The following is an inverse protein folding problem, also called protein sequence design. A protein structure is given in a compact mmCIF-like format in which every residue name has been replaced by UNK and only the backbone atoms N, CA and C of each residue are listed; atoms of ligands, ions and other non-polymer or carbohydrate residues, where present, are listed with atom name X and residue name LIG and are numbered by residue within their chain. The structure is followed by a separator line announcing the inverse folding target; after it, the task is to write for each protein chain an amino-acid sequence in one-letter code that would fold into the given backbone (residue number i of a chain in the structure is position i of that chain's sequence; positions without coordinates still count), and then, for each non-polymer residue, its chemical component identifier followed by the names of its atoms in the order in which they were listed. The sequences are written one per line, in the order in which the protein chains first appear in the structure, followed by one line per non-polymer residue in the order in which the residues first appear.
data_IF_690933024325
#
_entry.id   IF_690933024325
#
_cell.length_a   1.000
_cell.length_b   1.000
_cell.length_c   1.000
_cell.angle_alpha   90.00
_cell.angle_beta   90.00
_cell.angle_gamma   90.00
#
_symmetry.space_group_name_H-M   'P 1'
#
loop_
_entity.id
_entity.type
_entity.pdbx_description
1 polymer ?
#
# COMPACT_ATOMS: atom_id res chain seq x y z
N UNK A 1 -4.75 34.09 12.92
CA UNK A 1 -4.93 32.74 12.09
C UNK A 1 -3.34 32.47 11.81
N UNK A 2 -3.21 31.19 12.92
CA UNK A 2 -1.64 30.72 13.16
C UNK A 2 -1.52 29.97 11.92
N UNK A 3 -0.70 30.09 11.29
CA UNK A 3 0.59 29.26 10.38
C UNK A 3 1.38 27.95 10.39
N UNK A 4 1.23 26.61 10.13
CA UNK A 4 2.09 25.73 10.29
C UNK A 4 2.71 25.39 8.61
N UNK A 5 4.12 24.97 8.88
CA UNK A 5 5.04 24.65 7.78
C UNK A 5 4.75 23.25 7.50
N UNK A 6 4.44 22.78 6.50
CA UNK A 6 4.60 21.37 6.20
C UNK A 6 5.90 21.04 5.48
N UNK A 7 7.43 20.49 6.01
CA UNK A 7 8.36 20.18 4.98
C UNK A 7 8.01 18.44 4.60
N UNK A 8 7.65 18.41 3.42
CA UNK A 8 7.19 17.06 2.72
C UNK A 8 8.97 16.40 2.94
N UNK A 9 9.22 14.93 2.59
CA UNK A 9 10.30 14.52 2.12
C UNK A 9 10.16 13.90 0.89
N UNK A 10 9.38 13.73 0.15
CA UNK A 10 8.96 13.74 -1.30
C UNK A 10 7.41 13.96 -1.42
N UNK A 11 7.81 13.91 -3.54
CA UNK A 11 6.45 14.03 -3.84
C UNK A 11 5.22 12.58 -4.12
N UNK A 12 5.96 11.79 -3.31
CA UNK A 12 4.85 10.48 -3.13
C UNK A 12 3.48 10.48 -2.43
N UNK A 13 2.99 9.54 -3.21
CA UNK A 13 1.88 9.41 -2.45
C UNK A 13 1.65 9.29 -0.87
N UNK A 14 2.45 8.90 -0.26
CA UNK A 14 2.89 9.23 1.31
C UNK A 14 2.54 10.38 1.64
N UNK A 15 3.49 11.26 1.09
CA UNK A 15 3.45 12.61 1.77
C UNK A 15 2.37 13.78 1.52
N UNK A 16 1.49 13.19 0.17
CA UNK A 16 0.04 13.90 -0.23
C UNK A 16 -1.13 13.41 0.88
N UNK A 17 -0.89 12.07 1.16
CA UNK A 17 -2.10 11.24 2.14
C UNK A 17 -1.44 11.90 3.55
N UNK A 18 -0.36 12.05 4.04
CA UNK A 18 -0.02 12.93 5.48
C UNK A 18 -0.30 14.25 5.48
N UNK A 19 0.23 15.24 4.35
CA UNK A 19 -1.01 16.53 4.35
C UNK A 19 -2.35 16.64 4.81
N UNK A 20 -3.06 15.82 3.53
CA UNK A 20 -3.96 15.26 4.21
C UNK A 20 -4.67 15.23 5.11
N UNK A 21 -4.29 14.22 6.01
CA UNK A 21 -4.17 14.60 7.29
C UNK A 21 -4.01 15.68 8.39
N UNK A 22 -3.12 16.13 8.26
CA UNK A 22 -2.61 17.51 8.73
C UNK A 22 -3.68 18.78 8.30
N UNK A 23 -4.30 18.56 7.24
CA UNK A 23 -5.22 19.59 6.51
C UNK A 23 -6.63 19.75 6.84
N UNK A 24 -6.93 18.31 7.12
CA UNK A 24 -8.17 18.16 7.88
C UNK A 24 -8.36 18.51 9.39
N UNK A 25 -7.02 18.21 10.24
CA UNK A 25 -6.90 18.75 11.57
C UNK A 25 -7.10 20.48 11.45
N UNK A 26 -5.82 20.99 10.80
CA UNK A 26 -5.96 22.67 10.28
C UNK A 26 -7.65 23.04 10.47
N UNK A 27 -7.91 22.71 9.66
CA UNK A 27 -9.80 23.01 9.28
C UNK A 27 -10.39 23.35 10.41
N UNK A 28 -10.13 22.23 11.12
CA UNK A 28 -10.82 22.45 12.68
C UNK A 28 -10.27 23.55 13.24
N UNK A 29 -8.73 23.96 13.24
CA UNK A 29 -8.25 24.74 14.27
C UNK A 29 -8.24 26.22 13.92
N UNK A 30 -8.80 26.41 12.64
CA UNK A 30 -8.26 27.56 11.36
C UNK A 30 -7.15 27.59 11.69
N UNK A 31 -6.30 26.94 10.98
CA UNK A 31 -5.12 27.03 10.26
C UNK A 31 -4.34 27.28 9.45
N UNK A 32 -3.85 27.75 8.79
CA UNK A 32 -3.18 28.35 7.29
C UNK A 32 -1.68 27.26 7.57
N UNK A 33 -2.35 26.33 6.37
CA UNK A 33 -0.97 25.01 6.37
C UNK A 33 -0.31 25.55 4.59
N UNK A 34 1.24 25.66 5.17
CA UNK A 34 1.90 25.71 3.65
C UNK A 34 2.72 24.86 3.71
N UNK A 35 2.75 24.22 2.42
CA UNK A 35 3.19 22.77 2.22
C UNK A 35 4.74 23.35 1.28
N UNK A 36 5.64 23.01 1.77
CA UNK A 36 6.90 23.01 1.01
C UNK A 36 7.31 21.62 0.49
N UNK A 37 8.09 22.17 -1.15
CA UNK A 37 8.68 21.29 -1.58
C UNK A 37 9.87 20.04 -1.21
N UNK A 38 9.94 19.24 -1.44
CA UNK A 38 11.15 18.49 -0.70
C UNK A 38 12.24 19.20 -0.71
N UNK A 39 12.92 20.01 0.58
CA UNK A 39 13.97 20.42 0.83
C UNK A 39 15.52 20.06 0.85
N UNK A 40 16.31 20.11 -0.01
CA UNK A 40 17.55 19.60 0.00
C UNK A 40 18.81 20.26 0.87
N UNK A 41 18.39 20.99 1.40
CA UNK A 41 19.42 21.79 2.32
C UNK A 41 18.54 22.84 2.97
N UNK A 42 19.69 23.13 4.30
CA UNK A 42 19.42 23.89 5.35
C UNK A 42 19.23 25.16 4.67
N UNK A 43 19.81 25.61 4.14
CA UNK A 43 19.38 27.15 3.40
C UNK A 43 18.03 27.32 3.17
N UNK A 44 17.48 26.50 1.87
CA UNK A 44 16.56 26.71 1.44
C UNK A 44 15.43 26.36 2.90
N UNK A 45 15.27 25.65 3.38
CA UNK A 45 14.77 24.99 5.26
C UNK A 45 14.46 26.83 5.43
N UNK A 46 15.66 27.19 5.98
CA UNK A 46 16.02 28.24 7.31
C UNK A 46 15.05 29.61 6.05
N UNK A 47 15.28 29.89 4.82
CA UNK A 47 14.45 30.91 3.52
C UNK A 47 13.14 30.39 4.29
N UNK A 48 12.77 29.13 3.68
CA UNK A 48 11.07 29.07 4.14
C UNK A 48 10.46 29.28 5.54
N UNK A 49 11.50 29.27 6.04
CA UNK A 49 10.77 29.65 7.56
C UNK A 49 11.09 31.16 7.98
N UNK A 50 11.73 32.14 7.32
CA UNK A 50 12.40 33.06 7.76
C UNK A 50 10.98 34.07 6.49
N UNK A 51 10.51 33.26 5.26
CA UNK A 51 9.76 33.84 4.48
C UNK A 51 8.05 33.88 5.42
N UNK A 52 7.74 32.54 5.71
CA UNK A 52 6.17 32.28 6.29
C UNK A 52 6.27 32.79 7.63
N UNK A 53 7.27 32.34 8.73
CA UNK A 53 7.86 33.08 10.08
C UNK A 53 6.61 32.13 10.81
N UNK A 54 6.56 30.51 10.83
CA UNK A 54 5.44 29.73 11.30
C UNK A 54 5.26 29.62 12.31
N UNK A 55 3.84 30.06 13.52
CA UNK A 55 3.88 29.53 14.36
C UNK A 55 4.09 27.69 15.11
N UNK A 56 3.85 27.36 13.82
CA UNK A 56 4.77 25.30 14.35
C UNK A 56 4.95 25.13 13.07
N UNK A 57 6.02 23.96 12.94
CA UNK A 57 6.40 22.94 12.23
C UNK A 57 5.95 21.58 12.30
N UNK A 58 5.93 20.85 10.74
CA UNK A 58 5.82 19.46 11.03
C UNK A 58 6.92 18.74 9.99
N UNK A 59 7.83 18.07 10.06
CA UNK A 59 8.62 17.93 9.46
C UNK A 59 8.36 16.09 9.12
N UNK A 60 7.97 15.99 7.78
CA UNK A 60 8.33 14.42 7.27
C UNK A 60 10.07 14.26 7.37
N UNK A 61 10.86 13.49 7.61
CA UNK A 61 11.70 12.60 7.40
C UNK A 61 11.78 11.62 6.65
N UNK A 62 13.08 11.39 5.42
CA UNK A 62 13.38 10.66 4.52
C UNK A 62 14.37 10.34 4.86
N UNK A 63 14.88 10.02 3.60
CA UNK A 63 16.39 9.38 3.46
C UNK A 63 17.41 10.13 3.63
N UNK A 64 17.26 11.35 3.52
CA UNK A 64 18.41 12.29 4.12
C UNK A 64 17.87 13.26 5.54
N UNK A 65 16.90 12.39 6.27
CA UNK A 65 16.86 13.16 7.54
C UNK A 65 18.26 14.14 8.45
N UNK A 66 19.10 14.38 8.01
CA UNK A 66 19.94 14.82 8.23
C UNK A 66 19.82 16.23 8.11
N UNK A 67 19.40 16.63 6.89
CA UNK A 67 19.57 17.82 6.32
C UNK A 67 18.53 18.90 7.48
N UNK A 68 17.46 18.19 8.64
CA UNK A 68 16.88 18.76 9.37
C UNK A 68 17.24 18.73 10.87
N UNK A 69 18.24 19.52 11.33
CA UNK A 69 18.80 19.63 12.71
C UNK A 69 17.56 20.48 13.37
N UNK A 70 16.99 19.37 14.67
CA UNK A 70 16.18 20.54 15.06
C UNK A 70 16.38 21.62 15.76
N UNK A 71 18.14 22.40 15.83
CA UNK A 71 18.30 23.50 15.97
C UNK A 71 17.85 24.45 15.21
N UNK A 72 17.52 24.20 13.70
CA UNK A 72 17.65 25.07 12.68
C UNK A 72 15.60 25.51 13.13
N UNK A 73 15.05 24.48 13.62
CA UNK A 73 13.78 25.19 14.11
C UNK A 73 13.51 26.07 15.36
N UNK A 74 14.67 25.65 16.07
CA UNK A 74 15.20 26.93 17.31
C UNK A 74 13.50 26.56 18.30
N UNK A 75 13.06 27.51 18.60
CA UNK A 75 11.33 27.78 19.54
C UNK A 75 10.70 27.37 19.20
N UNK A 76 10.88 27.18 17.65
CA UNK A 76 9.21 26.97 17.19
C UNK A 76 8.42 25.79 17.18
N UNK A 77 7.63 25.69 17.88
CA UNK A 77 7.11 24.06 18.37
C UNK A 77 6.89 23.27 17.00
N UNK A 78 7.20 21.93 17.22
CA UNK A 78 7.81 20.92 16.12
C UNK A 78 7.06 19.81 15.97
N UNK A 79 7.08 18.88 15.34
CA UNK A 79 6.74 17.57 15.43
C UNK A 79 7.38 16.72 13.93
N UNK A 80 8.16 15.59 14.62
CA UNK A 80 9.11 15.03 12.81
C UNK A 80 7.98 14.28 12.92
N UNK A 81 7.57 13.40 11.44
CA UNK A 81 7.38 11.93 11.00
C UNK A 81 8.63 11.39 10.92
N UNK A 82 8.38 10.22 11.30
CA UNK A 82 9.45 9.14 10.71
C UNK A 82 10.89 9.44 10.66
N UNK A 83 11.36 10.59 11.66
CA UNK A 83 12.63 10.77 11.92
C UNK A 83 13.49 9.85 12.94
N UNK A 84 14.61 9.13 12.60
CA UNK A 84 15.54 8.16 13.11
C UNK A 84 15.68 9.11 14.55
N UNK A 85 15.21 7.34 15.47
CA UNK A 85 15.70 7.93 16.68
C UNK A 85 17.17 8.34 16.94
N UNK A 86 17.95 8.22 16.58
CA UNK A 86 19.83 8.75 16.96
C UNK A 86 20.08 9.70 16.46
N UNK A 87 19.29 10.39 16.19
CA UNK A 87 19.25 11.81 15.34
C UNK A 87 17.87 13.02 16.15
N UNK A 88 17.18 12.55 17.14
CA UNK A 88 15.88 12.86 17.68
C UNK A 88 16.84 13.61 18.96
N UNK A 89 16.47 14.82 19.24
CA UNK A 89 17.02 15.32 19.82
C UNK A 89 16.08 15.11 21.56
N UNK A 90 16.44 15.52 23.06
CA UNK A 90 15.89 14.91 24.00
C UNK A 90 14.30 15.59 23.95
N UNK A 91 14.15 16.78 23.21
CA UNK A 91 12.67 18.17 23.50
C UNK A 91 12.01 17.61 21.90
N UNK A 92 12.31 16.63 21.52
CA UNK A 92 11.82 16.46 19.90
C UNK A 92 10.53 15.68 19.88
N UNK A 93 9.27 16.08 19.58
CA UNK A 93 8.35 15.11 19.30
C UNK A 93 8.39 13.91 18.16
N UNK A 94 7.90 12.93 18.08
CA UNK A 94 7.85 12.13 16.85
C UNK A 94 6.89 11.42 16.52
N UNK A 95 6.17 11.08 15.17
CA UNK A 95 5.39 10.48 15.06
C UNK A 95 6.12 9.16 14.14
N UNK A 96 6.12 7.80 14.43
CA UNK A 96 6.70 6.81 13.49
C UNK A 96 5.79 6.01 12.98
N UNK A 97 6.51 5.50 11.88
CA UNK A 97 5.81 4.17 11.26
C UNK A 97 5.80 2.62 12.21
N UNK A 98 4.61 2.19 12.14
CA UNK A 98 5.31 0.80 13.01
C UNK A 98 5.66 -0.10 11.87
N UNK A 99 7.06 0.12 11.78
CA UNK A 99 7.64 -0.83 10.53
C UNK A 99 7.28 -2.44 11.16
N UNK A 100 7.33 -2.60 12.39
CA UNK A 100 6.99 -4.03 12.79
C UNK A 100 5.73 -4.84 12.59
N UNK A 101 4.72 -4.08 12.70
CA UNK A 101 3.26 -4.09 12.42
C UNK A 101 3.21 -4.83 10.73
N UNK A 102 3.66 -3.15 10.06
CA UNK A 102 3.34 -3.61 8.96
C UNK A 102 4.35 -5.28 7.96
N UNK A 103 5.47 -5.19 8.39
CA UNK A 103 6.52 -6.46 8.24
C UNK A 103 5.89 -7.82 8.84
N UNK A 104 4.81 -7.87 9.80
CA UNK A 104 4.18 -8.60 10.30
C UNK A 104 3.04 -8.92 9.47
N UNK A 105 2.42 -7.98 8.62
CA UNK A 105 1.06 -8.21 8.24
C UNK A 105 1.40 -8.35 6.54
N UNK A 106 2.57 -7.92 6.34
CA UNK A 106 3.17 -8.40 4.93
C UNK A 106 3.48 -10.34 5.38
N UNK A 107 3.80 -10.13 6.62
CA UNK A 107 4.69 -11.79 6.09
C UNK A 107 3.41 -12.69 6.18
N UNK A 108 2.21 -12.54 7.10
CA UNK A 108 0.92 -13.29 6.88
C UNK A 108 -0.05 -13.24 5.77
N UNK A 109 0.56 -12.40 5.48
CA UNK A 109 -0.01 -12.46 3.41
C UNK A 109 0.91 -13.30 2.83
N UNK A 110 2.22 -13.29 2.88
CA UNK A 110 3.00 -14.27 1.96
C UNK A 110 2.51 -16.24 2.51
N UNK A 111 2.85 -16.25 4.09
CA UNK A 111 2.77 -17.09 4.76
C UNK A 111 1.27 -17.73 3.81
N UNK A 112 0.39 -16.91 3.81
CA UNK A 112 -0.69 -17.29 3.14
C UNK A 112 -0.73 -18.43 2.24
N UNK A 113 -0.02 -18.18 1.46
CA UNK A 113 0.21 -18.17 -0.32
C UNK A 113 0.87 -19.84 -0.12
N UNK A 114 1.28 -20.46 1.20
CA UNK A 114 1.94 -21.89 1.09
C UNK A 114 2.97 -21.98 0.07
N UNK A 115 4.12 -21.21 0.27
CA UNK A 115 5.28 -21.07 -0.65
C UNK A 115 6.14 -21.86 0.35
N UNK A 116 7.45 -22.63 -0.91
CA UNK A 116 8.44 -23.18 -0.20
C UNK A 116 9.47 -22.45 0.59
N UNK A 117 9.58 -21.17 -0.03
CA UNK A 117 10.81 -20.59 0.60
C UNK A 117 10.54 -18.76 0.75
N UNK A 118 11.06 -18.08 0.86
CA UNK A 118 10.69 -16.78 1.81
C UNK A 118 12.18 -16.01 1.53
N UNK A 119 11.95 -14.79 1.38
CA UNK A 119 12.74 -13.73 0.99
C UNK A 119 12.59 -12.30 1.60
N UNK A 120 13.74 -11.37 1.98
CA UNK A 120 13.37 -9.87 2.05
C UNK A 120 14.32 -9.46 1.43
N UNK A 121 13.75 -8.27 0.23
CA UNK A 121 14.90 -7.55 -0.29
C UNK A 121 14.88 -6.21 0.75
N UNK A 122 16.48 -5.81 0.75
CA UNK A 122 16.56 -5.13 1.21
C UNK A 122 16.82 -3.50 0.13
N UNK A 123 16.50 -2.24 1.22
CA UNK A 123 16.83 -1.47 0.56
C UNK A 123 18.19 -1.05 0.11
N UNK A 124 18.55 -0.61 -0.67
CA UNK A 124 20.20 -0.46 -1.51
C UNK A 124 20.80 0.78 -0.61
N UNK A 125 20.28 1.58 0.53
CA UNK A 125 21.07 2.49 1.31
C UNK A 125 20.29 2.08 2.67
N UNK A 126 21.18 2.02 3.45
CA UNK A 126 20.97 1.61 5.03
C UNK A 126 19.67 2.79 5.14
N UNK A 127 18.64 2.16 6.02
CA UNK A 127 17.85 2.78 6.99
C UNK A 127 17.01 2.09 7.83
N UNK A 128 16.24 2.71 9.03
CA UNK A 128 16.92 2.28 10.14
C UNK A 128 15.15 1.40 10.38
N UNK A 129 14.09 2.04 9.55
CA UNK A 129 13.13 1.33 9.00
C UNK A 129 13.60 -0.06 8.35
N UNK A 130 14.55 -0.05 7.29
CA UNK A 130 14.41 -1.23 6.38
C UNK A 130 15.08 -2.31 7.64
N UNK A 131 15.48 -2.29 8.25
CA UNK A 131 16.30 -2.95 9.41
C UNK A 131 15.16 -3.53 10.46
N UNK A 132 14.09 -2.37 10.85
CA UNK A 132 13.03 -3.15 11.15
C UNK A 132 12.37 -3.83 11.05
N UNK A 133 11.70 -3.80 9.56
CA UNK A 133 11.24 -4.73 8.27
C UNK A 133 11.38 -5.96 8.54
N UNK A 134 13.29 -6.13 8.57
CA UNK A 134 13.80 -6.99 7.96
C UNK A 134 13.71 -7.56 9.20
N UNK A 135 13.91 -7.43 9.99
CA UNK A 135 13.66 -8.18 11.28
C UNK A 135 12.36 -8.14 11.90
N UNK A 136 11.80 -7.75 12.54
CA UNK A 136 10.59 -8.72 11.55
C UNK A 136 9.66 -9.31 11.10
N UNK A 137 10.48 -9.33 9.77
CA UNK A 137 9.86 -10.37 8.58
C UNK A 137 10.79 -12.11 9.44
N UNK A 138 11.69 -11.74 9.17
CA UNK A 138 12.60 -12.81 9.69
C UNK A 138 12.27 -13.21 11.09
N UNK A 139 11.62 -12.47 12.14
CA UNK A 139 11.30 -13.08 13.14
C UNK A 139 10.14 -13.74 12.93
N UNK A 140 9.10 -13.20 12.01
CA UNK A 140 7.42 -13.97 12.00
C UNK A 140 8.18 -15.75 11.21
N UNK A 141 8.74 -15.42 10.06
CA UNK A 141 9.25 -16.50 9.33
C UNK A 141 9.85 -17.34 10.39
N UNK A 142 10.87 -17.04 11.57
CA UNK A 142 11.58 -17.99 12.26
C UNK A 142 10.44 -18.42 12.58
N UNK A 143 8.96 -18.27 13.97
CA UNK A 143 8.07 -18.77 14.11
C UNK A 143 7.61 -20.10 13.88
N UNK A 144 7.30 -19.52 11.97
CA UNK A 144 6.94 -20.79 11.14
C UNK A 144 7.63 -21.68 10.81
N UNK A 145 9.10 -21.80 11.11
CA UNK A 145 10.08 -22.74 11.00
C UNK A 145 10.77 -22.53 9.27
N UNK A 146 10.45 -21.02 8.65
CA UNK A 146 10.83 -20.73 7.83
C UNK A 146 12.34 -19.94 7.65
N UNK A 147 13.22 -20.31 6.76
CA UNK A 147 14.53 -19.59 6.85
C UNK A 147 14.18 -18.36 5.23
N UNK A 148 14.95 -17.91 5.57
CA UNK A 148 14.71 -16.12 4.57
C UNK A 148 15.79 -16.16 4.18
N UNK A 149 15.60 -15.63 2.63
CA UNK A 149 17.23 -15.61 1.88
C UNK A 149 16.82 -14.42 1.83
N UNK A 150 18.17 -13.38 1.35
CA UNK A 150 18.12 -11.83 1.82
C UNK A 150 18.74 -11.21 0.30
N UNK A 151 18.24 -10.27 -0.35
CA UNK A 151 18.81 -9.37 -1.23
C UNK A 151 19.52 -8.12 -0.64
N UNK A 152 20.49 -7.95 -0.99
CA UNK A 152 21.52 -6.65 -0.45
C UNK A 152 22.42 -6.27 -1.82
N UNK A 153 22.33 -4.89 -2.39
CA UNK A 153 22.80 -4.20 -3.36
C UNK A 153 23.57 -3.14 -2.34
N UNK A 154 24.67 -2.58 -3.25
CA UNK A 154 25.04 -1.57 -3.44
C UNK A 154 24.93 -0.47 -4.18
N UNK A 155 24.18 -0.86 -5.46
CA UNK A 155 23.46 0.09 -6.72
C UNK A 155 22.79 1.02 -6.34
N UNK A 156 22.34 2.23 -6.61
CA UNK A 156 21.16 3.09 -6.05
C UNK A 156 20.10 3.03 -6.70
N UNK A 157 19.00 3.10 -5.81
CA UNK A 157 17.42 2.51 -6.57
C UNK A 157 17.66 3.12 -7.76
N UNK A 158 17.63 3.89 -8.19
CA UNK A 158 18.27 4.94 -9.58
C UNK A 158 18.67 4.07 -10.41
N UNK A 159 19.75 2.95 -10.35
CA UNK A 159 19.88 2.29 -11.38
C UNK A 159 18.85 2.35 -12.23
N UNK A 160 19.08 2.20 -13.67
CA UNK A 160 18.30 1.67 -14.58
C UNK A 160 18.43 0.24 -15.06
N UNK A 161 19.84 -0.34 -15.46
CA UNK A 161 19.94 -1.26 -15.71
C UNK A 161 21.04 -2.23 -15.05
N UNK A 162 21.83 -1.69 -14.03
CA UNK A 162 22.65 -3.03 -12.99
C UNK A 162 21.69 -2.87 -12.13
N UNK A 163 20.57 -2.47 -11.11
CA UNK A 163 20.10 -2.92 -9.87
C UNK A 163 19.19 -3.95 -10.76
N UNK A 164 18.14 -3.70 -11.81
CA UNK A 164 17.22 -4.86 -12.19
C UNK A 164 17.95 -5.90 -12.74
N UNK A 165 19.36 -6.15 -13.40
CA UNK A 165 19.98 -7.50 -13.45
C UNK A 165 20.61 -7.84 -12.42
N UNK A 166 20.77 -7.33 -11.68
CA UNK A 166 21.31 -8.12 -10.19
C UNK A 166 20.31 -8.41 -9.25
N UNK A 167 19.04 -8.28 -9.53
CA UNK A 167 18.16 -9.04 -9.17
C UNK A 167 17.97 -9.68 -9.40
N UNK A 168 17.76 -9.95 -11.02
CA UNK A 168 17.64 -11.00 -11.91
C UNK A 168 18.39 -12.10 -11.56
N UNK A 169 19.90 -12.48 -11.60
CA UNK A 169 20.56 -12.87 -11.42
C UNK A 169 20.02 -13.28 -10.04
N UNK A 170 19.99 -12.65 -8.43
CA UNK A 170 19.84 -13.50 -7.15
C UNK A 170 18.35 -13.80 -7.50
N UNK A 171 17.45 -13.59 -8.05
CA UNK A 171 15.71 -14.04 -8.35
C UNK A 171 16.53 -15.24 -8.85
N UNK A 172 17.09 -15.61 -10.34
CA UNK A 172 17.68 -17.10 -10.05
C UNK A 172 18.01 -18.48 -9.19
N UNK A 173 19.10 -17.04 -8.70
CA UNK A 173 19.93 -18.29 -7.42
C UNK A 173 19.44 -18.92 -6.40
N UNK A 174 18.07 -18.51 -5.95
CA UNK A 174 16.97 -18.70 -4.28
C UNK A 174 16.04 -19.88 -5.04
N UNK A 175 15.92 -20.71 -4.80
CA UNK A 175 14.68 -21.83 -4.79
C UNK A 175 13.28 -21.10 -5.12
N UNK A 176 12.89 -21.57 -6.13
CA UNK A 176 11.21 -21.82 -6.20
C UNK A 176 10.29 -22.35 -5.48
N UNK A 177 8.99 -22.17 -5.77
CA UNK A 177 8.29 -20.58 -5.46
C UNK A 177 8.56 -19.97 -4.26
N UNK A 178 8.92 -18.82 -4.19
CA UNK A 178 9.48 -18.03 -3.11
C UNK A 178 8.37 -16.55 -3.17
N UNK A 179 8.64 -16.11 -1.74
CA UNK A 179 7.64 -14.91 -0.99
C UNK A 179 8.61 -14.25 -0.97
N UNK A 180 8.69 -13.15 -1.44
CA UNK A 180 9.34 -11.64 -1.23
C UNK A 180 8.56 -10.58 -0.66
N UNK A 181 8.45 -10.18 0.36
CA UNK A 181 8.80 -8.92 0.87
C UNK A 181 10.32 -7.89 0.69
N UNK A 182 9.42 -6.97 -0.60
CA UNK A 182 10.69 -6.03 -0.72
C UNK A 182 10.08 -4.66 0.32
N UNK A 183 11.51 -4.32 0.79
CA UNK A 183 11.45 -2.81 1.79
C UNK A 183 10.80 -2.00 1.34
N UNK A 184 9.97 -1.21 -0.02
CA UNK A 184 9.23 -0.51 -0.42
C UNK A 184 8.56 -0.84 -1.30
N UNK A 185 7.68 -0.25 -2.13
CA UNK A 185 7.27 -0.88 -3.13
C UNK A 185 8.03 -0.27 -4.36
N UNK A 186 8.66 0.65 -4.61
CA UNK A 186 9.59 1.01 -5.57
C UNK A 186 10.90 0.11 -5.93
N UNK A 187 11.44 -0.58 -4.95
CA UNK A 187 11.94 -1.54 -5.11
C UNK A 187 11.32 -3.11 -5.56
N UNK A 188 9.93 -3.38 -5.32
CA UNK A 188 9.07 -4.38 -5.22
C UNK A 188 8.76 -4.37 -6.84
N UNK A 189 8.62 -2.88 -7.71
CA UNK A 189 8.39 -3.02 -8.64
C UNK A 189 9.35 -3.29 -9.68
N UNK A 190 10.55 -3.18 -9.08
CA UNK A 190 12.09 -3.57 -9.70
C UNK A 190 12.25 -4.83 -9.77
N UNK A 191 11.67 -5.72 -8.77
CA UNK A 191 11.86 -6.94 -8.18
C UNK A 191 10.67 -7.48 -9.55
N UNK A 192 9.79 -7.07 -9.84
CA UNK A 192 8.55 -7.71 -11.19
C UNK A 192 9.38 -8.04 -12.20
N UNK A 193 10.06 -6.36 -12.22
CA UNK A 193 10.43 -5.73 -13.85
C UNK A 193 11.97 -7.24 -13.93
N UNK A 194 12.55 -7.39 -12.99
CA UNK A 194 13.56 -8.56 -12.82
C UNK A 194 13.73 -9.63 -13.01
N UNK A 195 11.85 -10.19 -12.63
CA UNK A 195 11.41 -11.57 -12.28
C UNK A 195 11.46 -11.48 -14.24
N UNK A 196 11.04 -10.41 -14.90
CA UNK A 196 10.41 -11.03 -16.45
C UNK A 196 11.63 -10.48 -17.41
N UNK A 197 12.66 -10.04 -17.24
CA UNK A 197 14.31 -9.98 -17.57
C UNK A 197 14.65 -11.81 -16.76
N UNK A 198 14.32 -12.73 -16.19
CA UNK A 198 14.90 -13.48 -15.20
C UNK A 198 13.78 -14.80 -16.29
N UNK A 199 12.64 -14.51 -17.13
CA UNK A 199 11.65 -15.42 -17.39
C UNK A 199 10.84 -16.27 -16.13
N UNK A 200 11.06 -15.41 -15.16
CA UNK A 200 10.08 -16.16 -14.22
C UNK A 200 8.84 -14.92 -13.98
N UNK A 201 7.70 -16.43 -13.37
CA UNK A 201 6.39 -16.01 -13.69
C UNK A 201 6.48 -15.48 -12.06
N UNK A 202 5.57 -14.16 -12.32
CA UNK A 202 4.95 -13.39 -10.96
C UNK A 202 3.00 -13.58 -11.21
N UNK A 203 2.56 -14.57 -9.97
CA UNK A 203 3.32 -14.65 -8.61
C UNK A 203 3.56 -16.34 -8.77
N UNK A 204 4.00 -16.88 -9.63
CA UNK A 204 3.73 -18.49 -10.06
C UNK A 204 5.26 -19.26 -8.86
N UNK A 205 6.21 -18.78 -10.07
CA UNK A 205 7.18 -18.26 -9.23
C UNK A 205 7.96 -17.77 -8.24
N UNK A 206 7.59 -16.61 -8.10
CA UNK A 206 8.28 -15.21 -7.31
C UNK A 206 6.51 -14.55 -6.96
N UNK A 207 5.97 -14.72 -6.30
CA UNK A 207 5.43 -13.60 -5.33
C UNK A 207 6.14 -12.72 -4.57
N UNK A 208 5.62 -11.22 -4.92
CA UNK A 208 5.85 -10.36 -4.49
C UNK A 208 4.89 -9.24 -3.91
N UNK A 209 5.10 -9.03 -2.34
CA UNK A 209 4.35 -7.85 -2.13
C UNK A 209 5.30 -6.65 -1.05
N UNK A 210 5.11 -5.61 -1.56
CA UNK A 210 5.65 -3.93 -1.30
C UNK A 210 5.04 -3.44 0.16
N UNK A 211 5.50 -2.15 0.37
CA UNK A 211 5.09 -1.31 1.31
C UNK A 211 4.90 -0.24 0.60
N UNK A 212 3.84 0.55 1.36
CA UNK A 212 3.60 1.86 1.01
C UNK A 212 2.26 2.34 0.18
N UNK A 213 1.68 1.17 -0.91
CA UNK A 213 0.86 1.46 -0.91
C UNK A 213 1.02 2.69 -2.03
N UNK A 214 1.54 2.86 -3.08
CA UNK A 214 1.67 4.48 -4.03
C UNK A 214 1.18 3.21 -5.09
N UNK A 215 -0.16 3.94 -5.47
CA UNK A 215 -1.64 3.35 -6.42
C UNK A 215 -0.54 3.31 -7.41
N UNK A 216 -0.26 4.38 -7.95
CA UNK A 216 0.36 5.06 -9.40
C UNK A 216 1.54 3.83 -9.89
N UNK A 217 2.29 3.53 -8.75
CA UNK A 217 3.63 2.50 -9.50
C UNK A 217 3.19 1.25 -9.23
N UNK A 218 1.97 0.88 -8.13
CA UNK A 218 0.95 -0.35 -7.95
C UNK A 218 0.61 -0.73 -8.81
N UNK A 219 -0.45 -0.24 -9.79
CA UNK A 219 -1.07 -0.34 -10.65
C UNK A 219 -0.37 -0.36 -12.26
N UNK A 220 0.27 0.41 -12.13
CA UNK A 220 1.16 0.47 -13.56
C UNK A 220 1.92 -0.89 -13.61
N UNK A 221 2.66 -1.16 -12.34
CA UNK A 221 3.38 -2.33 -12.34
C UNK A 221 2.20 -4.16 -13.26
N UNK A 222 3.63 -4.60 -13.53
CA UNK A 222 3.12 -6.03 -14.71
C UNK A 222 3.70 -7.10 -14.04
N UNK A 223 3.05 -7.97 -13.37
CA UNK A 223 1.52 -7.57 -13.13
C UNK A 223 1.27 -6.33 -12.21
N UNK A 224 0.02 -6.12 -11.52
CA UNK A 224 0.07 -5.29 -10.60
C UNK A 224 0.15 -5.72 -9.42
N UNK A 225 0.82 -5.04 -8.28
CA UNK A 225 1.95 -4.56 -7.04
C UNK A 225 0.75 -4.77 -5.90
N UNK A 226 0.83 -5.96 -5.20
CA UNK A 226 -0.15 -6.03 -3.93
C UNK A 226 1.37 -5.17 -3.06
N UNK A 227 0.87 -4.45 -2.46
CA UNK A 227 1.18 -3.89 -1.07
C UNK A 227 0.92 -3.69 0.08
N UNK A 228 1.80 -3.52 1.82
CA UNK A 228 0.77 -3.02 2.54
C UNK A 228 0.41 -1.60 2.89
N UNK A 229 -0.28 -0.72 2.96
CA UNK A 229 -0.53 0.08 3.43
C UNK A 229 -0.32 1.05 4.55
N UNK A 230 0.87 1.58 4.89
CA UNK A 230 0.88 2.55 6.08
C UNK A 230 -0.39 3.34 6.62
N UNK A 231 -0.69 3.81 7.29
CA UNK A 231 -1.93 4.90 7.90
C UNK A 231 -1.43 5.97 7.62
N UNK A 232 -0.63 6.78 6.54
CA UNK A 232 -0.24 7.50 6.56
C UNK A 232 -1.27 8.88 6.70
N UNK A 233 -1.91 8.96 6.80
CA UNK A 233 -3.82 9.98 6.88
C UNK A 233 -3.36 10.06 8.10
N UNK A 234 -3.38 9.15 9.20
CA UNK A 234 -3.49 9.26 10.93
C UNK A 234 -1.60 10.04 11.29
N UNK A 235 -1.00 9.41 10.29
CA UNK A 235 0.20 10.09 10.85
C UNK A 235 0.29 11.55 10.74
N UNK A 236 -0.43 11.83 10.02
CA UNK A 236 -0.68 13.65 9.37
C UNK A 236 -1.37 14.17 10.84
N UNK A 237 -2.80 13.54 11.13
CA UNK A 237 -3.43 14.08 12.17
C UNK A 237 -2.71 13.79 13.16
N UNK A 238 -2.54 12.70 13.49
CA UNK A 238 -1.58 13.05 15.28
C UNK A 238 -0.45 13.57 15.46
N UNK A 239 0.38 13.59 14.18
CA UNK A 239 1.45 14.85 14.00
C UNK A 239 0.95 16.44 14.02
N UNK A 240 -0.49 16.91 13.56
CA UNK A 240 -1.03 18.07 13.63
C UNK A 240 -1.76 18.34 15.67
N UNK A 241 -2.22 17.25 15.71
CA UNK A 241 -2.58 16.65 17.06
C UNK A 241 -1.66 17.33 18.24
N UNK A 242 -0.51 16.48 17.74
CA UNK A 242 0.23 16.92 19.04
C UNK A 242 0.99 18.13 18.68
N UNK A 243 1.25 18.99 17.81
CA UNK A 243 1.70 20.38 17.38
C UNK A 243 0.49 21.34 17.88
N UNK A 244 -0.99 21.26 17.68
CA UNK A 244 -1.64 22.13 18.64
C UNK A 244 -1.41 22.19 19.33
N UNK A 245 -1.23 21.28 20.71
CA UNK A 245 -0.92 21.14 21.97
C UNK A 245 0.51 21.46 22.35
N UNK A 246 1.57 21.80 21.34
CA UNK A 246 2.35 22.11 22.22
C UNK A 246 2.83 23.70 21.60
N UNK A 247 2.04 24.14 20.23
CA UNK A 247 1.36 25.87 20.27
C UNK A 247 0.44 25.91 21.71
N UNK A 248 -0.21 25.51 21.86
CA UNK A 248 -0.89 26.14 22.92
C UNK A 248 -0.77 25.67 24.16
N UNK A 249 1.00 25.39 24.65
CA UNK A 249 1.77 25.18 25.77
C UNK A 249 1.02 24.16 26.64
N UNK A 250 0.23 23.29 26.25
CA UNK A 250 -0.74 22.15 26.90
C UNK A 250 0.09 21.34 27.21
N UNK A 251 1.02 20.84 26.38
CA UNK A 251 2.21 19.64 27.12
C UNK A 251 3.40 20.16 26.93
N UNK A 252 4.51 20.08 28.04
CA UNK A 252 5.85 20.42 28.00
C UNK A 252 6.46 18.95 28.26
N UNK A 253 6.71 17.87 27.74
CA UNK A 253 7.07 16.71 27.32
C UNK A 253 6.77 16.14 25.77
N UNK A 254 8.17 16.05 25.45
CA UNK A 254 8.12 15.86 24.09
C UNK A 254 7.32 13.71 24.01
N UNK A 255 6.38 13.62 22.90
CA UNK A 255 5.50 12.94 22.75
C UNK A 255 6.32 12.11 21.47
N UNK A 256 5.64 11.17 21.84
CA UNK A 256 6.53 9.68 20.91
C UNK A 256 5.45 9.04 20.90
N UNK A 257 5.08 8.45 19.77
CA UNK A 257 4.11 7.69 18.99
C UNK A 257 4.01 7.23 17.77
N UNK A 258 3.38 5.88 17.36
CA UNK A 258 3.44 5.66 16.42
C UNK A 258 2.26 5.18 15.52
N UNK A 259 2.42 5.17 14.00
CA UNK A 259 1.21 4.54 13.64
C UNK A 259 0.91 3.73 12.71
N UNK A 260 -0.02 2.80 12.66
CA UNK A 260 -0.27 1.33 12.33
C UNK A 260 -0.50 1.32 10.43
N UNK A 261 0.05 -0.05 10.23
CA UNK A 261 -0.49 -0.07 8.82
C UNK A 261 -1.81 -0.09 8.83
N UNK A 262 -2.79 0.02 7.78
CA UNK A 262 -4.02 0.50 7.48
C UNK A 262 -4.63 -0.92 7.14
N UNK A 263 -3.78 -1.22 6.25
CA UNK A 263 -4.60 -2.70 5.55
C UNK A 263 -3.42 -3.18 4.86
N UNK A 264 -3.48 -4.63 3.86
CA UNK A 264 -2.87 -4.82 3.17
C UNK A 264 -4.09 -4.63 1.62
N UNK A 265 -3.32 -4.34 0.67
CA UNK A 265 -4.22 -4.59 -0.95
C UNK A 265 -3.49 -5.24 -1.78
N UNK A 266 -4.49 -6.38 -1.53
CA UNK A 266 -3.81 -7.40 -2.77
C UNK A 266 -4.40 -7.43 -4.24
N UNK A 267 -3.11 -7.36 -5.09
CA UNK A 267 -3.37 -7.58 -6.14
C UNK A 267 -3.07 -8.56 -6.83
N UNK A 268 -2.39 -8.74 -8.15
CA UNK A 268 -2.04 -9.96 -8.90
C UNK A 268 -0.45 -10.39 -8.47
N UNK A 269 0.07 -9.56 -7.68
CA UNK A 269 1.82 -10.27 -7.61
C UNK A 269 1.71 -11.01 -6.40
N UNK A 270 0.80 -11.46 -5.68
CA UNK A 270 0.07 -12.12 -4.34
C UNK A 270 -0.78 -12.97 -4.91
N UNK A 271 -1.57 -12.72 -5.68
CA UNK A 271 -2.58 -13.67 -6.29
C UNK A 271 -2.17 -14.70 -7.07
N UNK A 272 -1.61 -15.99 -6.37
CA UNK A 272 -1.26 -17.37 -6.93
C UNK A 272 -3.04 -17.64 -7.33
N UNK A 273 -2.88 -17.95 -8.15
CA UNK A 273 -3.99 -19.33 -8.79
C UNK A 273 -4.18 -20.85 -8.40
N UNK A 274 -4.46 -21.39 -7.74
CA UNK A 274 -4.08 -22.70 -7.54
C UNK A 274 -3.45 -23.53 -8.75
N UNK A 275 -2.42 -23.94 -8.76
CA UNK A 275 -2.02 -24.96 -9.47
C UNK A 275 -2.63 -26.12 -10.25
N UNK A 276 -4.19 -25.30 -10.97
CA UNK A 276 -4.78 -26.30 -11.85
C UNK A 276 -4.89 -26.09 -13.25
N UNK A 277 -5.45 -27.23 -13.72
CA UNK A 277 -5.53 -26.85 -15.46
C UNK A 277 -5.61 -25.96 -16.07
N UNK A 278 -4.83 -25.96 -16.80
CA UNK A 278 -4.54 -24.32 -17.67
C UNK A 278 -6.02 -23.91 -18.36
N UNK A 279 -6.90 -24.33 -18.32
CA UNK A 279 -8.42 -23.72 -18.79
C UNK A 279 -9.21 -23.18 -17.30
N UNK A 280 -8.85 -23.24 -16.35
CA UNK A 280 -9.11 -23.15 -15.00
C UNK A 280 -8.30 -21.71 -14.64
N UNK A 281 -6.77 -21.39 -14.89
CA UNK A 281 -5.88 -20.36 -14.98
C UNK A 281 -6.66 -19.63 -15.91
N UNK A 282 -7.16 -19.76 -17.05
CA UNK A 282 -7.45 -19.27 -18.63
C UNK A 282 -8.97 -18.61 -18.14
N UNK A 283 -9.48 -19.30 -17.72
CA UNK A 283 -10.91 -19.02 -17.52
C UNK A 283 -11.06 -17.70 -15.97
N UNK A 284 -10.47 -17.97 -15.16
CA UNK A 284 -10.01 -16.74 -13.65
C UNK A 284 -9.73 -15.77 -14.40
N UNK A 285 -8.63 -15.98 -15.62
CA UNK A 285 -8.15 -14.36 -16.03
C UNK A 285 -8.79 -14.02 -16.98
N UNK A 286 -9.68 -14.75 -18.11
CA UNK A 286 -10.84 -14.44 -18.67
C UNK A 286 -12.21 -13.58 -17.73
N UNK A 287 -12.34 -14.18 -16.31
CA UNK A 287 -13.69 -13.34 -15.37
C UNK A 287 -13.48 -12.06 -14.87
N UNK A 288 -11.56 -12.39 -14.67
CA UNK A 288 -11.08 -11.00 -14.32
C UNK A 288 -11.35 -9.67 -15.14
N UNK A 289 -11.01 -10.01 -16.46
CA UNK A 289 -10.90 -8.86 -17.30
C UNK A 289 -12.33 -8.67 -17.73
N UNK A 290 -13.09 -9.47 -17.90
CA UNK A 290 -14.26 -9.07 -18.81
C UNK A 290 -15.57 -9.24 -17.83
N UNK A 291 -15.34 -9.55 -16.46
CA UNK A 291 -16.67 -10.06 -15.53
C UNK A 291 -17.59 -8.48 -15.44
N UNK A 292 -17.18 -7.57 -15.48
CA UNK A 292 -17.71 -5.94 -15.28
C UNK A 292 -18.55 -5.76 -16.58
N UNK A 293 -18.35 -6.06 -17.97
CA UNK A 293 -18.18 -6.59 -19.29
C UNK A 293 -19.16 -6.98 -19.72
N UNK A 294 -20.11 -7.51 -18.77
CA UNK A 294 -21.54 -8.85 -19.31
C UNK A 294 -21.12 -9.61 -19.43
N UNK A 295 -20.06 -10.31 -18.97
CA UNK A 295 -19.51 -11.95 -19.43
C UNK A 295 -20.27 -12.52 -18.63
N UNK A 296 -21.09 -13.62 -19.17
CA UNK A 296 -21.72 -14.70 -18.59
C UNK A 296 -20.93 -16.13 -18.41
N UNK A 297 -21.60 -16.67 -17.50
CA UNK A 297 -20.55 -17.96 -17.27
C UNK A 297 -20.81 -19.14 -18.51
N UNK A 298 -21.88 -19.27 -19.40
CA UNK A 298 -21.87 -19.71 -20.53
C UNK A 298 -20.47 -19.55 -21.37
N UNK A 299 -19.74 -18.08 -21.40
CA UNK A 299 -18.73 -17.66 -22.03
C UNK A 299 -17.35 -18.21 -21.72
N UNK A 300 -17.50 -18.31 -20.24
CA UNK A 300 -16.15 -19.28 -19.26
C UNK A 300 -16.16 -20.80 -19.80
N UNK A 301 -17.40 -21.28 -19.96
CA UNK A 301 -17.36 -22.82 -19.96
C UNK A 301 -16.70 -23.19 -21.04
N UNK A 302 -16.66 -22.36 -22.67
CA UNK A 302 -16.44 -22.35 -23.75
C UNK A 302 -14.84 -22.14 -23.51
N UNK A 303 -13.87 -22.07 -22.63
CA UNK A 303 -13.05 -22.34 -22.42
C UNK A 303 -11.69 -23.82 -22.42
N UNK A 304 -13.31 -24.26 -21.71
CA UNK A 304 -12.88 -25.80 -20.75
C UNK A 304 -13.44 -27.25 -22.48
N UNK A 305 -12.41 -27.95 -22.82
CA UNK A 305 -12.36 -28.83 -23.76
C UNK A 305 -13.07 -30.19 -23.06
N UNK A 306 -14.14 -29.92 -22.11
CA UNK A 306 -14.90 -30.45 -21.51
C UNK A 306 -16.35 -30.02 -20.97
N UNK A 307 -17.14 -31.26 -20.63
CA UNK A 307 -18.45 -30.78 -20.17
C UNK A 307 -18.79 -29.77 -19.73
N UNK A 308 -20.11 -29.06 -19.60
CA UNK A 308 -19.95 -27.79 -18.47
C UNK A 308 -20.08 -28.46 -16.89
N UNK A 309 -20.54 -29.74 -16.84
CA UNK A 309 -20.52 -30.30 -15.37
C UNK A 309 -18.89 -30.46 -15.04
N UNK A 310 -18.28 -31.05 -16.28
CA UNK A 310 -16.73 -31.36 -15.39
C UNK A 310 -15.98 -30.20 -15.35
N UNK A 311 -15.95 -29.23 -16.21
CA UNK A 311 -15.40 -27.57 -16.05
C UNK A 311 -15.67 -26.72 -14.89
N UNK A 312 -17.25 -27.21 -14.36
CA UNK A 312 -17.53 -26.62 -13.06
C UNK A 312 -17.09 -27.18 -11.74
N UNK A 313 -17.09 -28.33 -12.11
CA UNK A 313 -16.25 -29.65 -10.82
C UNK A 313 -15.07 -29.33 -10.58
N UNK A 314 -14.20 -29.11 -11.88
CA UNK A 314 -12.60 -28.80 -12.17
C UNK A 314 -12.24 -27.47 -11.22
N UNK A 315 -13.03 -26.59 -11.99
CA UNK A 315 -13.11 -25.15 -11.48
C UNK A 315 -13.55 -24.95 -9.76
N UNK A 316 -14.59 -25.42 -9.54
CA UNK A 316 -14.78 -25.49 -7.98
C UNK A 316 -13.75 -26.08 -7.09
N UNK A 317 -13.22 -27.35 -7.78
CA UNK A 317 -12.25 -27.83 -6.73
C UNK A 317 -10.87 -27.03 -6.86
N UNK A 318 -10.58 -25.83 -7.59
CA UNK A 318 -9.56 -25.09 -7.65
C UNK A 318 -9.33 -24.08 -7.14
N UNK A 319 -10.70 -23.59 -6.64
CA UNK A 319 -11.31 -22.36 -6.62
C UNK A 319 -11.89 -22.04 -5.34
N UNK A 320 -12.61 -23.20 -5.02
CA UNK A 320 -13.51 -22.72 -3.91
C UNK A 320 -15.06 -22.82 -4.04
N UNK A 321 -15.34 -22.36 -5.64
CA UNK A 321 -16.41 -21.59 -5.84
C UNK A 321 -16.36 -22.33 -6.99
N UNK A 322 -18.15 -21.49 -7.93
CA UNK A 322 -18.60 -21.82 -8.75
C UNK A 322 -18.17 -20.69 -9.87
N UNK A 323 -18.03 -21.35 -11.59
CA UNK A 323 -17.69 -20.00 -12.49
C UNK A 323 -18.66 -18.98 -11.78
N UNK A 324 -20.00 -19.21 -11.44
CA UNK A 324 -21.45 -18.30 -11.53
C UNK A 324 -20.81 -17.49 -10.41
N UNK A 325 -20.44 -17.69 -9.17
CA UNK A 325 -19.98 -17.09 -8.04
C UNK A 325 -18.62 -16.07 -8.14
N UNK A 326 -17.86 -16.72 -8.67
CA UNK A 326 -16.65 -15.84 -9.07
C UNK A 326 -16.75 -14.71 -9.82
N UNK A 327 -17.77 -14.56 -10.77
CA UNK A 327 -18.05 -13.69 -11.68
C UNK A 327 -19.19 -12.60 -10.72
N UNK A 328 -19.50 -13.22 -9.82
CA UNK A 328 -20.02 -12.09 -9.37
C UNK A 328 -19.59 -11.82 -7.59
N UNK A 329 -18.89 -12.37 -7.24
CA UNK A 329 -17.87 -11.56 -6.58
C UNK A 329 -17.10 -10.02 -7.16
N UNK A 330 -16.53 -10.54 -8.27
CA UNK A 330 -15.84 -9.71 -9.34
C UNK A 330 -17.02 -8.19 -9.08
N UNK A 331 -18.16 -8.85 -9.48
CA UNK A 331 -18.94 -7.13 -10.04
C UNK A 331 -19.04 -6.35 -8.67
N UNK A 332 -19.48 -7.35 -7.28
CA UNK A 332 -19.80 -7.39 -6.11
C UNK A 332 -18.73 -6.57 -5.51
N UNK A 333 -17.52 -6.82 -5.72
CA UNK A 333 -16.49 -6.26 -5.48
C UNK A 333 -15.85 -4.72 -5.69
N UNK A 334 -16.21 -4.69 -7.33
CA UNK A 334 -16.37 -3.00 -8.54
C UNK A 334 -17.52 -2.31 -7.84
N UNK A 335 -18.49 -3.07 -7.36
CA UNK A 335 -19.97 -2.31 -7.16
C UNK A 335 -19.16 -1.58 -5.47
N UNK A 336 -18.70 -2.15 -4.32
CA UNK A 336 -18.37 -1.72 -3.28
C UNK A 336 -17.66 -0.66 -3.36
N UNK A 337 -16.77 -1.06 -4.29
CA UNK A 337 -15.35 0.37 -4.90
C UNK A 337 -16.00 1.89 -5.35
N UNK A 338 -17.07 1.88 -6.17
CA UNK A 338 -17.94 2.61 -6.95
C UNK A 338 -18.70 3.39 -5.94
N UNK A 339 -19.52 2.52 -5.06
CA UNK A 339 -20.18 2.76 -4.52
C UNK A 339 -19.69 3.63 -3.17
N UNK A 340 -18.15 3.16 -2.46
CA UNK A 340 -17.67 3.58 -1.29
C UNK A 340 -17.12 5.35 -2.07
N UNK A 341 -16.34 5.14 -2.98
CA UNK A 341 -15.29 6.03 -3.89
C UNK A 341 -15.69 7.11 -4.47
N UNK A 342 -17.20 7.18 -5.08
CA UNK A 342 -17.90 7.73 -5.78
C UNK A 342 -19.21 8.41 -5.81
N UNK A 343 -19.89 9.94 -6.08
CA UNK A 343 -21.04 10.04 -6.42
C UNK A 343 -21.82 9.87 -7.40
N UNK A 344 -21.20 8.86 -8.37
CA UNK A 344 -21.91 8.07 -9.27
C UNK A 344 -23.35 8.02 -9.10
N UNK A 345 -24.20 8.49 -10.25
CA UNK A 345 -25.67 7.79 -9.80
C UNK A 345 -25.53 6.28 -10.31
N UNK A 346 -26.84 5.81 -10.09
CA UNK A 346 -26.93 4.08 -9.15
C UNK A 346 -26.58 3.48 -10.63
N UNK A 347 -27.55 4.22 -12.01
CA UNK A 347 -27.65 3.33 -13.40
C UNK A 347 -26.25 3.53 -13.61
N UNK A 348 -24.87 4.20 -13.36
CA UNK A 348 -23.48 4.33 -14.01
C UNK A 348 -22.90 3.54 -13.58
N UNK A 349 -23.09 3.03 -12.17
CA UNK A 349 -22.56 2.19 -11.00
C UNK A 349 -22.96 0.80 -12.24
N UNK A 350 -24.41 0.43 -12.07
CA UNK A 350 -24.35 -0.65 -12.55
C UNK A 350 -24.00 -0.98 -13.83
N UNK A 351 -24.42 0.26 -14.68
CA UNK A 351 -22.96 0.02 -15.97
C UNK A 351 -22.11 -0.69 -15.79
N UNK A 352 -21.29 -0.07 -15.49
CA UNK A 352 -19.87 -0.21 -15.00
C UNK A 352 -19.43 -1.90 -13.93
N UNK A 353 -20.98 -1.80 -13.62
CA UNK A 353 -20.27 -3.83 -12.72
C UNK A 353 -21.20 -4.77 -14.24
N UNK A 354 -21.36 -4.26 -15.08
CA UNK A 354 -22.20 -5.36 -15.96
C UNK A 354 -23.29 -5.43 -15.94
N UNK A 355 -23.98 -4.93 -15.59
CA UNK A 355 -25.37 -5.06 -15.71
C UNK A 355 -26.59 -3.82 -16.37
N UNK A 356 -27.22 -4.34 -17.37
CA UNK A 356 -28.01 -3.47 -18.19
C UNK A 356 -29.13 -2.46 -17.73
N UNK A 357 -29.25 -2.84 -16.63
CA UNK A 357 -30.40 -2.02 -15.80
C UNK A 357 -29.93 -1.84 -14.05
N UNK A 358 -30.64 -0.54 -13.73
CA UNK A 358 -30.26 -0.49 -11.96
C UNK A 358 -30.92 -1.21 -11.17
N UNK A 359 -32.17 -1.77 -11.92
CA UNK A 359 -32.93 -2.43 -11.14
C UNK A 359 -32.63 -3.57 -10.53
N UNK A 360 -32.07 -4.50 -11.92
CA UNK A 360 -31.57 -5.92 -12.05
C UNK A 360 -29.93 -5.71 -11.16
N UNK A 361 -29.53 -4.37 -10.93
CA UNK A 361 -28.30 -4.39 -10.16
C UNK A 361 -28.35 -4.35 -8.69
N UNK A 362 -29.45 -3.70 -8.49
CA UNK A 362 -29.85 -3.32 -7.06
C UNK A 362 -30.69 -4.78 -6.30
N UNK A 363 -31.03 -5.17 -6.85
CA UNK A 363 -31.28 -6.87 -6.11
C UNK A 363 -30.27 -7.60 -6.28
N UNK A 364 -29.22 -7.66 -7.26
CA UNK A 364 -28.08 -8.22 -7.11
C UNK A 364 -27.56 -8.34 -6.12
N UNK A 365 -26.84 -6.76 -5.78
CA UNK A 365 -26.27 -6.20 -4.42
C UNK A 365 -26.98 -6.71 -3.22
N UNK A 366 -28.44 -6.32 -3.31
CA UNK A 366 -29.10 -6.48 -2.31
C UNK A 366 -28.55 -7.98 -1.82
N UNK A 367 -28.87 -9.03 -2.43
CA UNK A 367 -28.56 -10.34 -2.64
C UNK A 367 -27.31 -11.20 -2.37
N UNK A 368 -26.58 -10.54 -2.79
CA UNK A 368 -25.00 -10.31 -2.26
C UNK A 368 -24.27 -9.83 -1.08
N UNK A 369 -24.55 -8.59 -0.71
CA UNK A 369 -24.37 -7.89 0.41
C UNK A 369 -25.12 -7.87 1.42
N UNK A 370 -26.21 -8.22 1.53
CA UNK A 370 -27.31 -8.15 2.24
C UNK A 370 -28.06 -7.44 2.69
N UNK A 371 -27.58 -5.91 1.85
CA UNK A 371 -28.18 -4.27 1.99
C UNK A 371 -28.27 -3.86 0.63
N UNK A 372 -29.17 -2.63 0.71
CA UNK A 372 -29.01 -2.22 -0.55
C UNK A 372 -27.84 -1.13 -1.16
N UNK A 373 -28.03 -1.37 -1.99
CA UNK A 373 -26.43 0.01 -2.32
C UNK A 373 -26.97 1.23 -1.77
N UNK A 374 -27.98 1.88 -1.74
CA UNK A 374 -28.33 3.41 -1.36
C UNK A 374 -27.41 3.03 0.42
N UNK A 375 -28.38 2.10 0.94
CA UNK A 375 -27.38 1.98 2.62
C UNK A 375 -26.16 1.62 2.51
N UNK A 376 -25.22 1.02 1.53
CA UNK A 376 -23.83 0.59 1.36
C UNK A 376 -23.06 1.94 1.35
N UNK A 377 -24.03 2.79 0.18
CA UNK A 377 -23.19 4.42 -0.04
C UNK A 377 -23.17 5.02 1.33
N UNK A 378 -24.24 5.37 1.77
CA UNK A 378 -24.48 6.50 3.26
C UNK A 378 -23.46 5.76 4.41
N UNK A 379 -23.60 3.87 4.79
CA UNK A 379 -22.85 3.70 5.61
C UNK A 379 -21.10 3.92 5.68
N UNK A 380 -20.58 4.11 3.95
CA UNK A 380 -19.14 3.92 3.76
C UNK A 380 -18.75 5.18 3.15
N UNK A 381 -19.72 6.38 2.89
CA UNK A 381 -19.43 7.69 2.79
C UNK A 381 -19.28 8.21 3.89
N UNK A 382 -19.97 8.59 4.88
CA UNK A 382 -20.09 9.11 6.13
C UNK A 382 -19.08 8.55 6.86
N UNK A 383 -18.32 7.71 6.82
CA UNK A 383 -16.99 6.99 7.19
C UNK A 383 -15.87 7.78 6.34
N UNK A 384 -15.72 8.40 5.22
CA UNK A 384 -15.07 9.35 4.87
C UNK A 384 -14.88 10.52 4.89
N UNK A 385 -15.94 11.29 5.86
CA UNK A 385 -15.66 12.62 6.58
C UNK A 385 -15.57 12.91 7.54
#
# INVERSE_FOLDING_TARGET
MKTVLFFKSSELSSCRKKLAGITAVARRFGWNVQSAAPTRSEETARQLINLWKPDGCIVSCGAKANVFPSSLLGKIPHVFIDRPQKILSKGDSCVYHDSTATANAAARELLSLNLGHYAYANWPVPQIWNTERRNAFAAVMRQHGQKVSYFESKLPISSVNGLPRELANWLVSIPKPVGILAAADLLSAKIITAARIAKLAVPDDVAVIGIDNDEELCESSVPSLSSVEPDFFRSGVMSAEILNDLMGRRVHKPIRTTYPPLKVVRRESTRRLPKCDKSVSDALELIRREACNGLAARDVFRMFSCSRRMAEMRFRAATGRSILEEIRGMRLAKAKELLAGSPMKLEAVANFCGYKSAVAFSIFFKTEAGQTPADWRKHHQANSL
#
